data_IF_490611995159
#
_entry.id   IF_490611995159
#
_cell.length_a   1.000
_cell.length_b   1.000
_cell.length_c   1.000
_cell.angle_alpha   90.00
_cell.angle_beta   90.00
_cell.angle_gamma   90.00
#
_symmetry.space_group_name_H-M   'P 1'
#
loop_
_entity.id
_entity.type
_entity.pdbx_description
1 polymer ?
2 water ?
#
# COMPACT_ATOMS: atom_id res chain seq x y z
N UNK A 1 -10.97 4.06 4.58
CA UNK A 1 -11.70 4.06 3.31
C UNK A 1 -11.40 2.83 2.44
N UNK A 2 -10.54 1.94 2.93
CA UNK A 2 -10.25 0.71 2.21
C UNK A 2 -11.45 -0.24 2.26
N UNK A 3 -11.60 -1.03 1.20
CA UNK A 3 -12.54 -2.15 1.22
C UNK A 3 -11.94 -3.29 2.04
N UNK A 4 -12.71 -4.37 2.19
CA UNK A 4 -12.25 -5.55 2.91
C UNK A 4 -11.51 -6.55 2.02
N UNK A 5 -11.17 -6.17 0.79
CA UNK A 5 -10.47 -7.04 -0.14
C UNK A 5 -8.97 -6.82 -0.04
N UNK A 6 -8.21 -7.92 -0.13
CA UNK A 6 -6.76 -7.82 -0.12
C UNK A 6 -6.30 -7.09 -1.37
N UNK A 7 -5.40 -6.12 -1.20
CA UNK A 7 -4.85 -5.35 -2.32
C UNK A 7 -3.52 -5.98 -2.71
N UNK A 8 -3.40 -6.39 -3.97
CA UNK A 8 -2.18 -7.06 -4.40
C UNK A 8 -1.91 -6.73 -5.86
N UNK A 9 -0.74 -7.18 -6.31
CA UNK A 9 -0.30 -6.98 -7.68
C UNK A 9 -1.40 -7.36 -8.68
N UNK A 10 -1.59 -6.49 -9.67
CA UNK A 10 -2.61 -6.68 -10.68
C UNK A 10 -3.91 -5.96 -10.40
N UNK A 11 -4.14 -5.56 -9.15
CA UNK A 11 -5.34 -4.84 -8.81
C UNK A 11 -5.32 -3.44 -9.41
N UNK A 12 -6.51 -2.89 -9.58
CA UNK A 12 -6.65 -1.51 -10.02
C UNK A 12 -7.89 -0.92 -9.38
N UNK A 13 -7.92 0.40 -9.32
CA UNK A 13 -9.09 1.10 -8.85
C UNK A 13 -8.87 1.78 -7.51
N UNK A 14 -9.99 2.02 -6.82
CA UNK A 14 -10.00 2.96 -5.70
C UNK A 14 -9.09 2.52 -4.56
N UNK A 15 -9.08 1.22 -4.22
CA UNK A 15 -8.20 0.76 -3.14
C UNK A 15 -6.75 1.01 -3.49
N UNK A 16 -6.38 0.81 -4.76
CA UNK A 16 -4.99 1.01 -5.16
C UNK A 16 -4.62 2.49 -5.14
N UNK A 17 -5.53 3.36 -5.59
CA UNK A 17 -5.29 4.80 -5.50
C UNK A 17 -5.02 5.21 -4.05
N UNK A 18 -5.87 4.77 -3.12
CA UNK A 18 -5.65 5.14 -1.72
C UNK A 18 -4.35 4.53 -1.18
N UNK A 19 -4.06 3.28 -1.55
CA UNK A 19 -2.83 2.63 -1.11
C UNK A 19 -1.60 3.40 -1.59
N UNK A 20 -1.57 3.72 -2.89
CA UNK A 20 -0.44 4.46 -3.44
C UNK A 20 -0.32 5.83 -2.81
N UNK A 21 -1.46 6.49 -2.57
CA UNK A 21 -1.43 7.84 -2.00
C UNK A 21 -0.93 7.82 -0.56
N UNK A 22 -1.41 6.86 0.25
CA UNK A 22 -0.91 6.77 1.62
C UNK A 22 0.57 6.43 1.65
N UNK A 23 1.01 5.50 0.79
CA UNK A 23 2.43 5.17 0.73
C UNK A 23 3.25 6.37 0.27
N UNK A 24 2.71 7.19 -0.63
CA UNK A 24 3.43 8.38 -1.05
C UNK A 24 3.55 9.38 0.09
N UNK A 25 2.45 9.60 0.82
CA UNK A 25 2.47 10.52 1.95
C UNK A 25 3.50 10.11 2.99
N UNK A 26 3.70 8.81 3.16
CA UNK A 26 4.67 8.26 4.10
C UNK A 26 6.08 8.20 3.53
N UNK A 27 6.27 8.51 2.25
CA UNK A 27 7.60 8.55 1.65
C UNK A 27 8.08 7.26 1.04
N UNK A 28 7.19 6.30 0.79
CA UNK A 28 7.59 5.02 0.23
C UNK A 28 7.30 4.89 -1.26
N UNK A 29 6.22 5.49 -1.75
CA UNK A 29 5.83 5.37 -3.15
C UNK A 29 6.22 6.64 -3.90
N UNK A 30 7.12 6.49 -4.88
CA UNK A 30 7.73 7.60 -5.58
C UNK A 30 7.05 7.95 -6.91
N UNK A 31 6.33 7.01 -7.51
CA UNK A 31 5.81 7.18 -8.85
C UNK A 31 4.51 7.96 -8.89
N UNK A 32 3.90 7.95 -10.07
CA UNK A 32 2.61 8.61 -10.25
C UNK A 32 1.53 7.74 -9.63
N UNK A 33 0.64 8.37 -8.87
CA UNK A 33 -0.53 7.66 -8.37
C UNK A 33 -1.44 7.40 -9.56
N UNK A 34 -1.43 6.16 -10.06
CA UNK A 34 -2.21 5.81 -11.23
C UNK A 34 -3.29 4.77 -10.96
N UNK A 35 -3.35 4.23 -9.74
CA UNK A 35 -4.36 3.24 -9.43
C UNK A 35 -4.13 1.86 -10.00
N UNK A 36 -2.92 1.56 -10.48
CA UNK A 36 -2.58 0.24 -11.01
C UNK A 36 -1.44 -0.33 -10.17
N UNK A 37 -1.65 -1.52 -9.60
CA UNK A 37 -0.70 -2.13 -8.67
C UNK A 37 0.35 -2.90 -9.47
N UNK A 38 1.49 -2.27 -9.72
CA UNK A 38 2.62 -2.93 -10.36
C UNK A 38 3.86 -2.90 -9.50
N UNK A 39 5.04 -2.98 -10.13
CA UNK A 39 6.29 -3.11 -9.40
C UNK A 39 6.49 -1.98 -8.40
N UNK A 40 6.22 -0.74 -8.81
CA UNK A 40 6.49 0.37 -7.92
C UNK A 40 5.66 0.33 -6.66
N UNK A 41 4.43 -0.18 -6.76
CA UNK A 41 3.57 -0.33 -5.60
C UNK A 41 3.99 -1.51 -4.74
N UNK A 42 4.36 -2.62 -5.39
CA UNK A 42 4.89 -3.79 -4.68
C UNK A 42 6.11 -3.41 -3.86
N UNK A 43 7.07 -2.72 -4.50
CA UNK A 43 8.29 -2.29 -3.83
C UNK A 43 7.99 -1.36 -2.65
N UNK A 44 7.20 -0.31 -2.90
CA UNK A 44 6.86 0.63 -1.84
C UNK A 44 6.17 -0.07 -0.68
N UNK A 45 5.23 -0.98 -0.99
CA UNK A 45 4.48 -1.63 0.08
C UNK A 45 5.37 -2.55 0.90
N UNK A 46 6.27 -3.29 0.24
CA UNK A 46 7.19 -4.14 0.99
C UNK A 46 8.11 -3.31 1.89
N UNK A 47 8.59 -2.16 1.40
CA UNK A 47 9.43 -1.32 2.24
C UNK A 47 8.66 -0.76 3.42
N UNK A 48 7.38 -0.42 3.20
CA UNK A 48 6.53 0.01 4.31
C UNK A 48 6.37 -1.11 5.33
N UNK A 49 6.07 -2.32 4.86
CA UNK A 49 5.92 -3.44 5.77
C UNK A 49 7.17 -3.67 6.60
N UNK A 50 8.35 -3.62 5.96
CA UNK A 50 9.60 -3.82 6.68
C UNK A 50 9.80 -2.74 7.75
N UNK A 51 9.59 -1.48 7.37
CA UNK A 51 9.80 -0.37 8.31
C UNK A 51 8.87 -0.48 9.51
N UNK A 52 7.63 -0.90 9.28
CA UNK A 52 6.62 -0.92 10.33
C UNK A 52 6.50 -2.26 11.05
N UNK A 53 7.41 -3.19 10.79
CA UNK A 53 7.45 -4.44 11.53
C UNK A 53 6.40 -5.46 11.14
N UNK A 54 5.83 -5.34 9.94
CA UNK A 54 4.87 -6.30 9.42
C UNK A 54 5.58 -7.36 8.61
N UNK A 55 4.99 -8.55 8.48
CA UNK A 55 5.50 -9.53 7.52
C UNK A 55 5.60 -8.88 6.14
N UNK A 56 6.74 -9.09 5.49
CA UNK A 56 7.05 -8.43 4.22
C UNK A 56 6.63 -9.36 3.09
N UNK A 57 5.56 -9.00 2.39
CA UNK A 57 5.06 -9.85 1.32
C UNK A 57 4.49 -9.09 0.12
N UNK A 58 4.21 -7.79 0.28
CA UNK A 58 3.66 -7.04 -0.83
C UNK A 58 2.18 -7.23 -1.07
N UNK A 59 1.44 -7.79 -0.12
CA UNK A 59 -0.01 -7.90 -0.18
C UNK A 59 -0.58 -7.14 1.00
N UNK A 60 -1.57 -6.28 0.76
CA UNK A 60 -2.15 -5.47 1.83
C UNK A 60 -3.45 -6.12 2.28
N UNK A 61 -3.37 -6.91 3.34
CA UNK A 61 -4.53 -7.41 4.06
C UNK A 61 -4.90 -6.48 5.20
N UNK A 62 -5.72 -7.01 6.11
CA UNK A 62 -6.29 -6.18 7.18
C UNK A 62 -5.21 -5.53 8.03
N UNK A 63 -4.19 -6.29 8.44
CA UNK A 63 -3.20 -5.75 9.37
C UNK A 63 -2.34 -4.68 8.70
N UNK A 64 -1.98 -4.89 7.43
CA UNK A 64 -1.19 -3.90 6.71
C UNK A 64 -2.00 -2.64 6.46
N UNK A 65 -3.26 -2.78 6.04
CA UNK A 65 -4.10 -1.60 5.85
C UNK A 65 -4.26 -0.82 7.15
N UNK A 66 -4.51 -1.53 8.25
CA UNK A 66 -4.70 -0.84 9.53
C UNK A 66 -3.44 -0.09 9.93
N UNK A 67 -2.27 -0.69 9.70
CA UNK A 67 -1.02 -0.02 10.01
C UNK A 67 -0.81 1.21 9.13
N UNK A 68 -1.17 1.10 7.85
CA UNK A 68 -0.99 2.22 6.93
C UNK A 68 -1.89 3.39 7.30
N UNK A 69 -3.13 3.10 7.72
CA UNK A 69 -4.02 4.15 8.20
C UNK A 69 -3.48 4.78 9.47
N UNK A 70 -3.00 3.97 10.41
CA UNK A 70 -2.43 4.51 11.64
C UNK A 70 -1.20 5.36 11.36
N UNK A 71 -0.36 4.94 10.41
CA UNK A 71 0.87 5.65 10.09
C UNK A 71 0.62 6.97 9.35
N UNK A 72 -0.54 7.14 8.72
CA UNK A 72 -0.89 8.37 8.01
C UNK A 72 -1.79 9.28 8.83
N UNK A 73 -1.69 9.24 10.15
CA UNK A 73 -2.53 10.09 10.98
C UNK A 73 -1.79 11.36 11.43
#
# INVERSE_FOLDING_TARGET
AFSNQVIQRGASGEDVIELQSRLKYNGFYTGKVDGVFGWGTYWALRNFQEKFGLPVDGLAGAKTKQMLVKATKY
#
